data_IF_256906389204
#
_entry.id   IF_256906389204
#
_cell.length_a   1.000
_cell.length_b   1.000
_cell.length_c   1.000
_cell.angle_alpha   90.00
_cell.angle_beta   90.00
_cell.angle_gamma   90.00
#
_symmetry.space_group_name_H-M   'P 1'
#
loop_
_entity.id
_entity.type
_entity.pdbx_description
1 polymer ?
#
# COMPACT_ATOMS: atom_id res chain seq x y z
N UNK A 1 1.52 29.32 71.01
CA UNK A 1 1.42 29.25 70.10
C UNK A 1 1.81 28.78 68.97
N UNK A 2 1.75 27.40 68.82
CA UNK A 2 2.62 26.44 67.68
C UNK A 2 1.52 26.70 66.80
N UNK A 3 2.29 27.81 65.84
CA UNK A 3 1.52 27.90 64.34
C UNK A 3 1.96 26.07 64.33
N UNK A 4 0.67 25.71 63.44
CA UNK A 4 0.55 24.57 62.31
C UNK A 4 1.16 24.88 61.17
N UNK A 5 2.11 24.50 60.74
CA UNK A 5 3.24 24.85 59.26
C UNK A 5 2.17 24.04 58.43
N UNK A 6 2.32 24.15 57.53
CA UNK A 6 0.77 23.88 56.69
C UNK A 6 1.81 22.75 56.00
N UNK A 7 0.66 21.59 55.41
CA UNK A 7 1.46 20.44 55.12
C UNK A 7 2.67 20.92 53.73
N UNK A 8 2.03 22.06 52.91
CA UNK A 8 2.47 22.85 51.69
C UNK A 8 4.05 23.26 52.54
N UNK A 9 4.22 23.78 53.52
CA UNK A 9 5.37 23.88 54.55
C UNK A 9 6.78 23.10 53.92
N UNK A 10 6.19 21.48 54.88
CA UNK A 10 6.88 20.65 54.73
C UNK A 10 7.57 20.14 53.22
N UNK A 11 6.44 20.21 52.30
CA UNK A 11 6.14 19.90 50.41
C UNK A 11 7.64 20.89 49.81
N UNK A 12 7.95 22.39 49.84
CA UNK A 12 8.59 23.63 49.81
C UNK A 12 9.55 23.39 50.31
N UNK A 13 9.77 23.12 51.56
CA UNK A 13 11.02 23.38 52.21
C UNK A 13 11.40 22.15 53.14
N UNK A 14 11.87 21.12 52.30
CA UNK A 14 12.76 20.27 52.52
C UNK A 14 13.89 20.26 53.41
N UNK A 15 14.05 19.27 54.32
CA UNK A 15 15.11 20.07 55.33
C UNK A 15 16.51 19.96 55.00
N UNK A 16 17.77 20.85 54.95
CA UNK A 16 18.57 20.79 54.46
C UNK A 16 19.60 19.95 54.77
N UNK A 17 19.79 19.45 53.70
CA UNK A 17 21.14 18.31 53.74
C UNK A 17 22.39 18.73 54.73
N UNK A 18 21.97 17.61 55.88
CA UNK A 18 22.79 17.85 57.10
C UNK A 18 24.00 16.23 56.82
N UNK A 19 24.60 17.00 55.56
CA UNK A 19 25.45 15.72 55.40
C UNK A 19 25.34 15.00 54.15
N UNK A 20 26.18 14.61 53.77
CA UNK A 20 26.26 13.65 52.64
C UNK A 20 26.11 11.92 52.92
N UNK A 21 25.23 11.43 52.77
CA UNK A 21 25.31 10.12 53.12
C UNK A 21 25.66 9.01 52.13
N UNK A 22 26.77 8.21 52.75
CA UNK A 22 27.57 6.91 52.09
C UNK A 22 26.40 5.94 51.10
N UNK A 23 25.23 5.46 51.63
CA UNK A 23 24.21 5.18 51.00
C UNK A 23 23.66 5.23 49.60
N UNK A 24 23.55 6.61 49.48
CA UNK A 24 23.57 7.60 47.96
C UNK A 24 24.56 7.04 47.06
N UNK A 25 25.83 6.73 47.15
CA UNK A 25 26.59 5.99 46.68
C UNK A 25 26.74 4.93 46.43
N UNK A 26 25.98 4.28 46.66
CA UNK A 26 25.54 2.82 46.42
C UNK A 26 26.09 2.30 44.66
N UNK A 27 26.62 1.53 44.14
CA UNK A 27 26.97 0.97 43.08
C UNK A 27 25.27 0.46 42.03
N UNK A 28 24.46 0.03 43.19
CA UNK A 28 22.79 -0.22 42.50
C UNK A 28 22.61 0.96 41.80
N UNK A 29 22.47 2.27 42.61
CA UNK A 29 22.06 3.13 42.43
C UNK A 29 22.43 3.99 40.80
N UNK A 30 23.98 3.97 40.90
CA UNK A 30 24.80 4.12 39.61
C UNK A 30 24.32 3.23 38.86
N UNK A 31 24.00 1.93 38.98
CA UNK A 31 24.09 1.16 37.35
C UNK A 31 22.27 1.71 37.08
N UNK A 32 21.35 1.86 38.20
CA UNK A 32 19.61 2.12 37.63
C UNK A 32 19.94 3.43 37.02
N UNK A 33 20.54 4.15 37.43
CA UNK A 33 20.97 5.87 36.69
C UNK A 33 21.39 5.72 35.42
N UNK A 34 22.42 5.04 35.05
CA UNK A 34 22.80 4.37 34.02
C UNK A 34 21.88 3.73 33.11
N UNK A 35 21.49 2.71 33.55
CA UNK A 35 20.43 2.02 32.47
C UNK A 35 18.96 3.07 31.83
N UNK A 36 18.93 4.15 32.89
CA UNK A 36 17.64 5.56 32.58
C UNK A 36 18.48 6.21 31.83
N UNK A 37 20.12 6.75 31.93
CA UNK A 37 20.66 7.35 30.57
C UNK A 37 20.61 6.58 29.04
N UNK A 38 20.91 5.14 29.51
CA UNK A 38 21.12 4.75 28.13
C UNK A 38 19.64 4.59 27.44
N UNK A 39 18.29 4.81 28.17
CA UNK A 39 17.44 4.69 27.44
C UNK A 39 16.96 5.87 26.47
N UNK A 40 17.33 7.08 27.22
CA UNK A 40 17.07 8.07 26.75
C UNK A 40 18.23 8.44 25.10
N UNK A 41 18.99 7.39 25.01
CA UNK A 41 19.78 7.31 24.09
C UNK A 41 18.89 6.47 22.77
N UNK A 42 17.73 6.16 22.95
CA UNK A 42 17.12 5.13 21.84
C UNK A 42 16.59 5.86 20.85
N UNK A 43 16.34 5.29 19.77
CA UNK A 43 16.30 5.53 18.22
C UNK A 43 15.02 5.87 18.01
N UNK A 44 14.52 6.55 17.03
CA UNK A 44 13.21 6.73 16.71
C UNK A 44 12.77 5.76 15.91
N UNK A 45 10.91 5.82 15.59
CA UNK A 45 10.34 4.70 15.37
C UNK A 45 9.73 3.86 16.23
N UNK A 46 8.81 2.80 15.95
CA UNK A 46 8.48 1.59 16.47
C UNK A 46 9.56 0.72 17.38
N UNK A 47 10.36 0.42 16.76
CA UNK A 47 11.37 -0.34 17.58
C UNK A 47 12.35 0.08 17.96
N UNK A 48 12.69 1.55 17.91
CA UNK A 48 13.41 2.30 18.63
C UNK A 48 12.44 2.64 20.38
N UNK A 49 11.18 3.21 20.09
CA UNK A 49 10.27 3.03 21.41
C UNK A 49 10.05 1.95 22.18
N UNK A 50 10.09 1.04 21.52
CA UNK A 50 10.16 -0.45 22.51
C UNK A 50 11.72 -0.38 23.32
N UNK A 51 12.69 -0.38 22.78
CA UNK A 51 13.76 -0.17 23.07
C UNK A 51 13.98 0.69 24.55
N UNK A 52 13.11 1.94 24.04
CA UNK A 52 13.73 2.81 25.07
C UNK A 52 12.27 2.89 26.39
N UNK A 53 11.40 1.56 25.98
CA UNK A 53 10.69 1.51 27.54
C UNK A 53 10.94 0.41 27.73
N UNK A 54 12.00 -0.94 27.21
CA UNK A 54 12.33 -1.67 27.89
C UNK A 54 13.62 -1.55 28.99
N UNK A 55 14.21 -0.24 28.17
CA UNK A 55 15.50 -0.02 29.31
C UNK A 55 15.00 1.17 30.41
N UNK A 56 14.02 1.69 30.11
CA UNK A 56 13.79 3.02 31.85
C UNK A 56 12.47 1.42 32.20
N UNK A 57 12.14 0.21 31.85
CA UNK A 57 11.46 -0.85 32.53
C UNK A 57 12.45 -0.94 33.81
N UNK A 58 13.71 -1.66 33.23
CA UNK A 58 14.47 -2.18 33.81
C UNK A 58 15.64 -1.41 34.60
N UNK A 59 15.50 -0.30 34.58
CA UNK A 59 15.76 0.88 35.27
C UNK A 59 14.90 1.45 36.76
N UNK A 60 13.41 1.53 36.37
CA UNK A 60 12.62 1.95 37.61
C UNK A 60 12.40 0.29 38.33
N UNK A 61 12.35 -0.64 37.83
CA UNK A 61 12.97 -2.30 38.61
C UNK A 61 14.35 -2.11 39.17
N UNK A 62 15.19 -2.11 38.93
CA UNK A 62 16.14 -1.45 39.45
C UNK A 62 16.46 -0.25 40.80
N UNK A 63 15.83 1.09 40.38
CA UNK A 63 15.57 2.07 41.25
C UNK A 63 14.54 1.32 42.41
N UNK A 64 13.36 0.83 41.91
CA UNK A 64 12.43 0.38 43.14
C UNK A 64 13.24 -0.60 44.21
N UNK A 65 14.39 -1.76 43.70
CA UNK A 65 14.85 -2.59 44.61
C UNK A 65 15.70 -1.99 45.18
N UNK A 66 16.63 -0.85 44.76
CA UNK A 66 17.19 0.26 45.71
C UNK A 66 16.87 1.02 46.43
N UNK A 67 14.99 1.14 46.53
CA UNK A 67 14.49 2.66 47.41
C UNK A 67 14.27 1.14 48.48
N UNK A 68 13.56 0.19 47.78
CA UNK A 68 13.36 -0.88 49.02
C UNK A 68 14.03 -1.82 50.15
N UNK A 69 15.16 -1.93 49.53
CA UNK A 69 16.47 -2.88 49.95
C UNK A 69 17.21 -1.66 50.88
N UNK A 70 17.93 -0.08 50.50
CA UNK A 70 18.75 0.38 50.89
C UNK A 70 18.49 1.85 51.32
N UNK A 71 17.52 2.37 50.74
CA UNK A 71 16.97 3.47 51.38
C UNK A 71 16.04 3.61 52.34
N UNK A 72 14.93 2.05 52.21
CA UNK A 72 13.95 1.99 53.23
C UNK A 72 12.67 3.13 52.73
N UNK A 73 13.29 3.95 51.77
CA UNK A 73 12.02 5.25 51.26
C UNK A 73 10.87 4.56 50.64
N UNK A 74 9.58 4.11 51.35
CA UNK A 74 8.23 3.96 50.94
C UNK A 74 7.75 4.37 49.67
N UNK A 75 7.77 5.61 49.70
CA UNK A 75 7.36 6.94 48.47
C UNK A 75 8.32 6.52 47.12
N UNK A 76 9.60 6.39 47.15
CA UNK A 76 10.76 5.99 46.20
C UNK A 76 10.32 4.71 45.41
N UNK A 77 9.71 3.58 46.10
CA UNK A 77 9.54 2.26 45.64
C UNK A 77 7.82 2.56 45.04
N UNK A 78 7.27 2.84 45.87
CA UNK A 78 5.40 3.23 45.00
C UNK A 78 5.70 4.41 43.41
N UNK A 79 6.60 5.27 43.51
CA UNK A 79 6.34 5.96 42.41
C UNK A 79 7.48 5.10 40.97
N UNK A 80 8.30 4.77 41.82
CA UNK A 80 9.16 3.42 40.45
C UNK A 80 8.46 2.39 40.17
N UNK A 81 7.66 2.28 40.95
CA UNK A 81 6.67 0.72 40.83
C UNK A 81 5.52 1.27 39.92
N UNK A 82 5.07 2.50 40.13
CA UNK A 82 3.89 3.19 39.18
C UNK A 82 4.46 3.32 37.87
N UNK A 83 5.69 3.85 37.63
CA UNK A 83 6.41 4.18 36.51
C UNK A 83 6.79 3.29 35.52
N UNK A 84 7.11 1.82 36.52
CA UNK A 84 7.17 0.56 35.65
C UNK A 84 5.88 0.32 34.96
N UNK A 85 4.50 0.08 36.00
CA UNK A 85 3.55 -0.69 35.47
C UNK A 85 3.11 0.20 34.02
N UNK A 86 3.31 1.69 34.27
CA UNK A 86 3.18 2.52 33.03
C UNK A 86 4.05 2.04 31.59
N UNK A 87 5.32 1.56 32.08
CA UNK A 87 6.49 1.17 30.85
C UNK A 87 5.73 -0.08 30.64
N UNK A 88 5.19 -1.26 31.31
CA UNK A 88 4.50 -2.27 30.82
C UNK A 88 3.47 -2.21 29.74
N UNK A 89 2.63 -1.40 30.38
CA UNK A 89 1.23 -1.27 29.51
C UNK A 89 1.77 -0.40 28.05
N UNK A 90 2.40 0.30 28.19
CA UNK A 90 2.88 1.13 27.11
C UNK A 90 3.89 0.02 26.17
N UNK A 91 4.81 -0.77 26.52
CA UNK A 91 5.28 -1.96 25.90
C UNK A 91 4.38 -2.84 25.31
N UNK A 92 3.44 -3.78 26.34
CA UNK A 92 2.07 -4.15 25.71
C UNK A 92 1.03 -3.77 24.51
N UNK A 93 0.67 -2.05 24.72
CA UNK A 93 0.21 -1.53 23.41
C UNK A 93 1.15 -1.55 22.15
N UNK A 94 2.46 -1.12 22.54
CA UNK A 94 3.18 -1.29 20.77
C UNK A 94 3.55 -2.11 20.61
N UNK A 95 3.81 -3.12 21.21
CA UNK A 95 3.65 -4.78 21.11
C UNK A 95 2.56 -5.56 20.12
N UNK A 96 1.39 -5.31 20.64
CA UNK A 96 0.08 -4.97 19.91
C UNK A 96 -0.14 -4.27 18.49
N UNK A 97 0.17 -3.36 18.71
CA UNK A 97 0.19 -2.77 17.75
C UNK A 97 0.90 -3.17 16.56
N UNK A 98 2.48 -3.46 16.80
CA UNK A 98 3.30 -4.25 15.60
C UNK A 98 2.83 -5.30 15.07
N UNK A 99 2.04 -6.34 16.04
CA UNK A 99 1.67 -7.46 15.65
C UNK A 99 0.01 -7.29 14.96
N UNK A 100 -0.50 -6.51 15.09
CA UNK A 100 -1.75 -5.97 14.34
C UNK A 100 -1.19 -5.18 13.24
N UNK A 101 0.10 -4.80 12.77
CA UNK A 101 0.70 -4.08 11.19
C UNK A 101 1.21 -5.13 11.23
N UNK A 102 1.48 -6.10 11.47
CA UNK A 102 2.19 -7.14 10.41
C UNK A 102 0.98 -7.79 9.51
N UNK A 103 1.43 -7.50 7.89
CA UNK A 103 0.65 -8.08 6.96
C UNK A 103 0.81 -9.64 7.04
N UNK A 104 -0.23 -10.58 6.40
CA UNK A 104 0.27 -11.63 5.68
C UNK A 104 1.35 -11.40 4.54
N UNK A 105 2.03 -12.36 4.59
CA UNK A 105 3.21 -12.66 3.68
C UNK A 105 3.09 -12.17 2.34
N UNK A 106 1.23 -12.72 1.68
CA UNK A 106 1.29 -12.14 0.75
C UNK A 106 1.05 -10.67 -0.07
N UNK A 107 0.55 -9.97 1.13
CA UNK A 107 0.55 -8.32 1.16
C UNK A 107 1.54 -7.77 1.15
N UNK A 108 3.33 -8.14 2.13
CA UNK A 108 4.18 -7.95 1.33
C UNK A 108 5.03 -8.61 0.44
N UNK A 109 4.71 -9.65 -0.20
CA UNK A 109 5.05 -9.95 -1.17
C UNK A 109 4.52 -9.01 -2.31
N UNK A 110 3.61 -9.04 -2.12
CA UNK A 110 2.71 -7.60 -3.19
C UNK A 110 3.04 -6.51 -3.52
N UNK A 111 3.49 -5.68 -1.63
CA UNK A 111 4.07 -4.63 -1.94
C UNK A 111 5.89 -4.30 -2.92
N UNK A 112 6.43 -5.92 -1.89
CA UNK A 112 7.64 -5.51 -2.82
C UNK A 112 7.84 -5.79 -4.17
N UNK A 113 6.92 -6.82 -4.71
CA UNK A 113 7.06 -7.03 -6.07
C UNK A 113 6.31 -5.70 -7.05
N UNK A 114 4.94 -5.46 -6.75
CA UNK A 114 4.26 -4.22 -7.50
C UNK A 114 4.38 -2.52 -7.12
N UNK A 115 4.34 -2.35 -5.81
CA UNK A 115 4.39 -1.18 -5.21
C UNK A 115 6.05 -0.36 -5.09
N UNK A 116 7.35 -1.44 -4.42
CA UNK A 116 7.76 -0.48 -3.89
C UNK A 116 8.80 -0.14 -5.29
N UNK A 117 8.79 -0.92 -6.41
CA UNK A 117 9.48 -0.60 -7.55
C UNK A 117 8.91 1.35 -8.06
N UNK A 118 8.10 1.48 -7.82
CA UNK A 118 6.87 2.46 -8.17
C UNK A 118 7.25 3.63 -7.45
N UNK A 119 7.77 3.23 -6.19
CA UNK A 119 8.10 4.31 -4.80
C UNK A 119 6.95 4.50 -4.28
N UNK A 120 6.41 3.71 -4.10
CA UNK A 120 4.53 4.04 -3.23
C UNK A 120 5.44 4.01 -1.88
N UNK A 121 4.94 4.96 -1.31
CA UNK A 121 5.37 4.89 0.28
C UNK A 121 4.48 3.74 1.35
N UNK A 122 5.26 3.14 2.25
CA UNK A 122 4.17 2.45 3.00
C UNK A 122 2.86 2.72 3.43
N UNK A 123 2.89 4.07 3.83
CA UNK A 123 1.96 4.33 4.72
C UNK A 123 0.54 4.52 3.78
N UNK A 124 0.87 4.62 2.06
CA UNK A 124 0.06 5.14 1.45
C UNK A 124 -0.78 3.13 0.50
N UNK A 125 0.35 1.89 0.77
CA UNK A 125 -0.01 1.32 0.67
C UNK A 125 -0.83 0.40 1.67
N UNK A 126 -0.36 0.74 2.77
CA UNK A 126 -1.60 0.35 3.92
C UNK A 126 -2.54 0.76 3.95
N UNK A 127 -2.79 2.07 3.23
CA UNK A 127 -4.28 2.64 3.04
C UNK A 127 -5.22 1.78 1.85
N UNK A 128 -4.02 1.54 0.81
CA UNK A 128 -4.73 0.63 0.12
C UNK A 128 -5.02 -1.12 0.46
N UNK A 129 -4.58 -1.08 0.65
CA UNK A 129 -4.03 -2.70 1.70
C UNK A 129 -5.91 -2.81 3.02
N UNK A 130 -5.91 -1.95 3.39
CA UNK A 130 -7.03 -1.61 4.55
C UNK A 130 -8.63 -1.22 3.73
N UNK A 131 -8.37 -1.14 2.34
CA UNK A 131 -9.08 -0.55 1.29
C UNK A 131 -10.19 -1.82 0.93
N UNK A 132 -9.23 -3.32 1.17
CA UNK A 132 -9.50 -4.58 0.43
C UNK A 132 -10.00 -5.65 2.00
N UNK A 133 -10.03 -4.55 2.96
CA UNK A 133 -10.30 -5.50 4.46
C UNK A 133 -9.43 -6.56 4.84
N UNK A 134 -8.06 -6.60 4.13
CA UNK A 134 -6.68 -7.60 3.83
C UNK A 134 -7.07 -8.68 4.33
N UNK A 135 -7.94 -9.15 3.55
CA UNK A 135 -8.43 -10.63 2.60
C UNK A 135 -7.96 -11.32 1.63
N UNK A 136 -7.21 -12.59 1.67
CA UNK A 136 -6.87 -13.44 0.79
C UNK A 136 -7.69 -13.95 0.21
N UNK A 137 -8.57 -14.01 -0.90
CA UNK A 137 -9.41 -14.91 -1.13
C UNK A 137 -9.02 -16.14 -1.97
N UNK A 138 -9.29 -16.95 -2.41
CA UNK A 138 -8.46 -18.86 -2.66
C UNK A 138 -9.43 -18.81 -3.64
N UNK A 139 -9.05 -19.34 -4.99
CA UNK A 139 -9.81 -19.55 -5.96
C UNK A 139 -9.51 -21.34 -6.28
N UNK A 140 -10.32 -22.42 -6.30
CA UNK A 140 -9.90 -23.62 -6.60
C UNK A 140 -9.47 -24.10 -7.93
N UNK A 141 -8.70 -25.04 -8.69
CA UNK A 141 -8.72 -25.17 -9.70
C UNK A 141 -10.24 -25.35 -10.67
N UNK A 142 -10.16 -25.11 -11.94
CA UNK A 142 -11.55 -24.83 -12.69
C UNK A 142 -12.93 -24.54 -11.76
N UNK A 143 -12.61 -23.53 -10.59
CA UNK A 143 -13.41 -22.77 -10.20
C UNK A 143 -13.45 -21.42 -10.69
N UNK A 144 -14.96 -21.28 -11.43
CA UNK A 144 -15.47 -19.94 -11.82
C UNK A 144 -15.40 -18.67 -10.84
N UNK A 145 -13.87 -17.43 -11.18
CA UNK A 145 -14.19 -16.38 -10.48
C UNK A 145 -15.57 -15.35 -10.85
N UNK A 146 -15.87 -15.40 -12.26
CA UNK A 146 -16.67 -14.90 -12.78
C UNK A 146 -17.56 -15.45 -14.01
N UNK A 147 -18.61 -15.31 -14.53
CA UNK A 147 -19.51 -16.03 -15.65
C UNK A 147 -19.95 -14.50 -16.29
N UNK A 148 -19.49 -14.82 -17.61
CA UNK A 148 -20.06 -14.35 -18.71
C UNK A 148 -21.94 -13.92 -18.55
N UNK A 149 -22.28 -13.04 -18.62
CA UNK A 149 -23.49 -11.98 -18.74
C UNK A 149 -24.33 -12.16 -17.54
N UNK A 150 -23.94 -12.71 -16.19
CA UNK A 150 -23.91 -13.32 -15.16
C UNK A 150 -23.78 -12.56 -14.09
N UNK A 151 -22.32 -12.26 -13.56
CA UNK A 151 -21.68 -11.78 -12.74
C UNK A 151 -21.48 -10.35 -12.72
N UNK A 152 -21.99 -10.08 -11.73
CA UNK A 152 -21.90 -7.97 -11.60
C UNK A 152 -20.51 -7.88 -11.08
N UNK A 153 -20.28 -6.50 -11.99
CA UNK A 153 -18.80 -5.86 -11.68
C UNK A 153 -19.05 -5.17 -9.93
N UNK A 154 -18.66 -6.05 -8.74
CA UNK A 154 -18.62 -5.29 -7.73
C UNK A 154 -17.35 -4.85 -6.77
N UNK A 155 -16.80 -5.34 -7.46
CA UNK A 155 -15.30 -4.93 -7.42
C UNK A 155 -14.07 -5.13 -8.10
N UNK A 156 -12.91 -4.50 -7.49
CA UNK A 156 -11.52 -4.52 -8.53
C UNK A 156 -10.87 -5.57 -8.24
N UNK A 157 -10.54 -6.87 -8.85
CA UNK A 157 -9.41 -7.77 -7.92
C UNK A 157 -8.12 -8.23 -8.88
N UNK A 158 -7.04 -8.70 -7.73
CA UNK A 158 -5.38 -8.55 -8.24
C UNK A 158 -4.82 -10.08 -8.20
N UNK A 159 -5.01 -10.76 -8.59
CA UNK A 159 -4.24 -12.19 -8.68
C UNK A 159 -2.60 -12.13 -8.20
N UNK A 160 -2.52 -13.05 -6.84
CA UNK A 160 -1.84 -12.68 -6.69
C UNK A 160 -0.89 -14.18 -7.04
N UNK A 161 -1.28 -15.09 -6.80
CA UNK A 161 -0.86 -16.37 -7.14
C UNK A 161 -1.35 -17.20 -8.36
N UNK A 162 -1.25 -18.01 -9.19
CA UNK A 162 -1.69 -19.44 -9.69
C UNK A 162 -2.12 -18.64 -11.28
N UNK A 163 -3.21 -19.17 -11.69
CA UNK A 163 -2.88 -18.59 -12.98
C UNK A 163 -4.43 -18.70 -13.58
N UNK A 164 -5.03 -17.71 -14.53
CA UNK A 164 -6.43 -17.59 -14.21
C UNK A 164 -6.69 -17.32 -16.11
N UNK A 165 -7.60 -18.24 -16.64
CA UNK A 165 -8.20 -18.79 -18.15
C UNK A 165 -9.51 -17.51 -18.32
N UNK A 166 -9.19 -17.01 -19.25
CA UNK A 166 -9.92 -15.43 -19.55
C UNK A 166 -11.04 -16.64 -20.84
N UNK A 167 -11.88 -16.48 -21.45
CA UNK A 167 -12.80 -17.47 -22.45
C UNK A 167 -14.60 -16.34 -22.17
N UNK A 168 -14.90 -16.02 -23.52
CA UNK A 168 -15.83 -15.75 -24.40
C UNK A 168 -16.25 -16.54 -25.35
N UNK A 169 -17.99 -16.58 -24.90
CA UNK A 169 -18.36 -17.99 -25.61
C UNK A 169 -17.70 -18.93 -25.93
N UNK A 170 -17.29 -19.49 -24.65
CA UNK A 170 -16.55 -20.94 -24.48
C UNK A 170 -15.26 -20.88 -24.77
N UNK A 171 -14.71 -19.85 -25.92
CA UNK A 171 -13.47 -19.77 -26.66
C UNK A 171 -12.67 -18.94 -25.86
N UNK A 172 -11.26 -19.57 -25.83
CA UNK A 172 -9.98 -19.35 -24.70
C UNK A 172 -9.65 -17.60 -25.51
N UNK A 173 -9.74 -16.67 -24.68
CA UNK A 173 -8.78 -15.42 -25.00
C UNK A 173 -7.41 -16.01 -24.58
N UNK A 174 -7.25 -15.48 -23.42
CA UNK A 174 -5.62 -15.53 -22.76
C UNK A 174 -6.03 -15.85 -21.53
N UNK A 175 -4.32 -15.67 -20.90
CA UNK A 175 -4.83 -16.01 -19.34
C UNK A 175 -4.56 -14.90 -18.92
N UNK A 176 -4.55 -14.93 -17.42
CA UNK A 176 -3.95 -13.91 -16.48
C UNK A 176 -3.04 -14.63 -15.26
N UNK A 177 -2.03 -13.58 -15.39
CA UNK A 177 -0.64 -14.26 -14.20
C UNK A 177 -0.67 -13.48 -13.27
N UNK A 178 0.31 -13.71 -12.07
CA UNK A 178 0.31 -13.19 -10.92
C UNK A 178 0.76 -11.68 -10.90
N UNK A 179 0.13 -11.08 -10.34
CA UNK A 179 0.34 -8.97 -10.06
C UNK A 179 -0.80 -8.75 -11.35
N UNK A 180 -1.17 -9.71 -12.03
CA UNK A 180 -2.40 -8.81 -13.18
C UNK A 180 -3.80 -8.63 -12.48
N UNK A 181 -4.63 -7.48 -12.94
CA UNK A 181 -5.74 -7.48 -12.40
C UNK A 181 -7.27 -8.54 -13.11
N UNK A 182 -7.60 -8.67 -12.56
CA UNK A 182 -8.22 -10.06 -13.11
C UNK A 182 -9.90 -9.50 -13.88
N UNK A 183 -10.10 -8.12 -13.69
CA UNK A 183 -11.41 -7.02 -14.23
C UNK A 183 -11.17 -5.48 -13.98
N UNK A 184 -9.89 -5.48 -14.78
CA UNK A 184 -9.50 -3.88 -15.32
C UNK A 184 -10.16 -3.76 -16.47
N UNK A 185 -10.52 -4.61 -17.21
CA UNK A 185 -11.53 -4.13 -18.47
C UNK A 185 -12.68 -3.59 -18.36
N UNK A 186 -12.91 -4.36 -17.38
CA UNK A 186 -14.81 -4.38 -16.87
C UNK A 186 -15.02 -3.04 -15.85
N UNK A 187 -13.83 -3.42 -15.04
CA UNK A 187 -13.86 -1.21 -14.11
C UNK A 187 -13.60 -0.82 -14.90
N UNK A 188 -12.60 -0.72 -16.00
CA UNK A 188 -12.70 0.79 -16.50
C UNK A 188 -14.13 1.23 -17.64
N UNK A 189 -14.58 -0.18 -18.06
CA UNK A 189 -16.02 0.27 -19.26
C UNK A 189 -17.28 0.70 -18.13
N UNK A 190 -17.18 0.66 -17.41
CA UNK A 190 -17.99 1.63 -16.31
C UNK A 190 -17.72 2.37 -15.74
N UNK A 191 -18.32 3.35 -16.04
CA UNK A 191 -18.85 4.56 -14.70
C UNK A 191 -19.13 4.17 -13.53
N UNK A 192 -18.40 5.27 -12.33
CA UNK A 192 -18.81 4.96 -10.87
C UNK A 192 -20.09 4.56 -10.20
N UNK A 193 -21.11 4.89 -11.13
CA UNK A 193 -23.07 4.64 -11.10
C UNK A 193 -23.57 3.96 -11.68
N UNK A 194 -22.76 3.02 -12.49
CA UNK A 194 -23.13 2.08 -13.30
C UNK A 194 -23.30 0.67 -13.15
N UNK A 195 -24.11 0.33 -13.48
CA UNK A 195 -24.22 -1.36 -12.50
C UNK A 195 -23.68 -2.06 -13.90
N UNK A 196 -23.45 -2.86 -14.07
CA UNK A 196 -22.55 -3.86 -15.51
C UNK A 196 -22.86 -5.57 -15.23
N UNK A 197 -22.27 -6.19 -15.76
CA UNK A 197 -21.96 -7.95 -15.49
C UNK A 197 -20.96 -8.00 -16.42
N UNK A 198 -20.23 -8.74 -15.92
CA UNK A 198 -18.78 -9.57 -16.83
C UNK A 198 -19.27 -9.91 -18.53
N UNK A 199 -18.50 -9.38 -19.10
CA UNK A 199 -18.53 -10.15 -20.25
C UNK A 199 -17.97 -10.75 -21.16
N UNK A 200 -16.95 -11.70 -20.30
CA UNK A 200 -16.29 -12.64 -20.26
C UNK A 200 -16.54 -13.95 -18.82
N UNK A 201 -15.88 -15.11 -18.85
CA UNK A 201 -15.96 -15.82 -18.38
C UNK A 201 -14.38 -16.11 -17.62
N UNK A 202 -14.52 -15.80 -16.20
CA UNK A 202 -13.02 -15.75 -15.61
C UNK A 202 -12.40 -17.49 -14.84
N UNK A 203 -12.19 -18.57 -15.21
CA UNK A 203 -12.08 -20.01 -14.63
C UNK A 203 -10.44 -19.94 -14.18
N UNK A 204 -10.46 -20.68 -12.94
CA UNK A 204 -8.71 -21.01 -12.62
C UNK A 204 -8.39 -21.90 -13.36
N UNK A 205 -7.33 -21.95 -13.55
CA UNK A 205 -6.69 -22.96 -14.18
C UNK A 205 -5.71 -23.89 -13.51
N UNK A 206 -5.34 -22.89 -12.38
CA UNK A 206 -4.62 -23.87 -11.00
C UNK A 206 -5.04 -23.33 -9.90
N UNK A 207 -4.95 -23.89 -8.62
CA UNK A 207 -5.59 -23.15 -7.82
C UNK A 207 -4.64 -21.63 -7.31
N UNK A 208 -5.41 -20.66 -7.14
CA UNK A 208 -4.90 -19.17 -7.26
C UNK A 208 -5.76 -18.60 -5.97
N UNK A 209 -4.60 -17.54 -5.61
CA UNK A 209 -4.96 -16.82 -4.43
C UNK A 209 -5.03 -15.07 -5.12
N UNK A 210 -5.85 -14.63 -4.82
CA UNK A 210 -6.56 -13.13 -5.24
C UNK A 210 -6.87 -12.34 -4.06
N UNK A 211 -6.90 -10.58 -4.14
CA UNK A 211 -7.10 -10.23 -3.62
C UNK A 211 -8.64 -9.00 -4.26
N UNK A 212 -9.32 -8.36 -3.40
CA UNK A 212 -10.20 -7.62 -3.91
C UNK A 212 -10.75 -6.64 -3.15
N UNK A 213 -11.28 -5.25 -4.13
CA UNK A 213 -11.04 -3.85 -3.42
C UNK A 213 -13.05 -3.68 -3.91
N UNK A 214 -13.84 -3.73 -2.83
CA UNK A 214 -15.35 -4.08 -2.95
C UNK A 214 -15.05 -2.68 -3.85
N UNK A 215 -16.11 -2.28 -5.10
CA UNK A 215 -16.57 -1.32 -5.90
C UNK A 215 -16.28 0.02 -5.13
N UNK A 216 -17.57 0.38 -4.24
CA UNK A 216 -18.02 1.46 -4.01
C UNK A 216 -16.91 1.92 -2.76
N UNK A 217 -16.15 1.14 -1.69
CA UNK A 217 -15.15 1.22 -0.97
C UNK A 217 -14.02 2.17 -1.64
N UNK A 218 -13.22 1.53 -2.59
CA UNK A 218 -12.30 1.94 -3.70
C UNK A 218 -12.59 3.19 -4.25
N UNK A 219 -13.64 3.36 -4.90
CA UNK A 219 -13.71 4.64 -5.40
C UNK A 219 -13.82 6.07 -4.61
N UNK A 220 -14.61 5.50 -3.19
CA UNK A 220 -14.36 6.37 -2.23
C UNK A 220 -12.92 6.72 -1.60
N UNK A 221 -12.00 5.46 -1.75
CA UNK A 221 -10.45 6.35 -1.44
C UNK A 221 -9.73 7.15 -2.85
N UNK A 222 -10.66 6.79 -3.87
CA UNK A 222 -9.95 7.38 -5.13
C UNK A 222 -10.67 8.69 -5.03
N UNK A 223 -11.28 8.85 -4.76
CA UNK A 223 -12.00 10.29 -4.61
C UNK A 223 -10.97 11.31 -3.76
N UNK A 224 -11.25 10.60 -2.81
CA UNK A 224 -10.49 11.03 -1.00
C UNK A 224 -8.96 11.26 -1.10
N UNK A 225 -8.23 10.46 -2.28
CA UNK A 225 -6.36 10.36 -2.47
C UNK A 225 -6.14 10.54 -3.41
N UNK A 226 -6.33 11.56 -4.31
CA UNK A 226 -5.55 12.15 -5.74
C UNK A 226 -4.16 11.03 -5.86
N UNK A 227 -3.43 10.97 -5.05
CA UNK A 227 -2.28 10.32 -5.21
C UNK A 227 -2.49 8.82 -5.69
N UNK A 228 -3.47 7.89 -4.79
CA UNK A 228 -3.82 6.60 -5.28
C UNK A 228 -4.62 6.35 -6.55
N UNK A 229 -5.46 7.27 -6.59
CA UNK A 229 -6.10 7.62 -7.90
C UNK A 229 -5.31 7.78 -9.11
N UNK A 230 -3.91 8.20 -9.19
CA UNK A 230 -3.49 8.66 -10.38
C UNK A 230 -2.49 7.00 -10.46
N UNK A 231 -2.48 6.77 -9.31
CA UNK A 231 -1.72 5.34 -9.10
C UNK A 231 -2.52 4.04 -9.75
N UNK A 232 -3.26 4.37 -9.25
CA UNK A 232 -4.86 3.07 -9.64
C UNK A 232 -4.45 3.35 -11.62
N UNK A 233 -5.16 4.65 -12.10
CA UNK A 233 -5.09 5.01 -13.47
C UNK A 233 -3.80 4.02 -14.08
N UNK A 234 -2.92 4.66 -13.91
CA UNK A 234 -1.31 4.06 -14.38
C UNK A 234 -1.44 2.92 -13.83
N UNK A 235 -1.61 1.60 -12.70
CA UNK A 235 -1.64 0.41 -12.74
C UNK A 235 -2.34 -0.83 -13.84
N UNK A 236 -4.02 0.18 -14.16
CA UNK A 236 -5.29 -0.19 -14.91
C UNK A 236 -4.38 -0.10 -16.12
N UNK A 237 -3.98 1.23 -17.13
CA UNK A 237 -4.11 1.23 -18.12
C UNK A 237 -2.60 0.52 -18.76
N UNK A 238 -1.81 0.48 -17.68
CA UNK A 238 -0.75 -0.84 -18.07
C UNK A 238 -1.19 -2.49 -18.11
N UNK A 239 -1.61 -2.37 -17.04
CA UNK A 239 -2.47 -3.82 -17.35
C UNK A 239 -3.10 -4.04 -18.52
N UNK A 240 -4.74 -3.17 -18.48
CA UNK A 240 -5.08 -3.20 -20.02
C UNK A 240 -4.43 -3.22 -20.75
N UNK A 241 -2.93 -2.48 -21.17
CA UNK A 241 -2.51 -1.91 -22.57
C UNK A 241 -1.43 -3.69 -22.52
N UNK A 242 -1.55 -4.53 -22.03
CA UNK A 242 -0.33 -5.33 -22.04
C UNK A 242 -1.39 -6.80 -21.87
N UNK A 243 -2.53 -7.13 -21.74
CA UNK A 243 -4.12 -7.57 -22.64
C UNK A 243 -4.24 -7.52 -23.65
N UNK A 244 -4.05 -5.99 -23.89
CA UNK A 244 -4.70 -5.97 -25.02
C UNK A 244 -3.57 -6.06 -26.73
N UNK A 245 -2.53 -6.20 -26.13
CA UNK A 245 -1.05 -6.23 -26.60
C UNK A 245 -0.97 -8.01 -27.18
N UNK A 246 -0.99 -8.83 -26.10
CA UNK A 246 -0.95 -9.80 -25.78
C UNK A 246 -2.39 -10.68 -26.86
N UNK A 247 -3.58 -10.12 -26.84
CA UNK A 247 -5.03 -10.47 -27.31
C UNK A 247 -4.07 -10.06 -29.29
N UNK A 248 -3.59 -9.06 -29.73
CA UNK A 248 -3.03 -8.67 -30.73
C UNK A 248 -2.01 -9.39 -31.43
N UNK A 249 -1.21 -10.08 -30.71
CA UNK A 249 -0.25 -11.22 -31.10
C UNK A 249 -0.80 -12.13 -31.18
N UNK A 250 -1.48 -12.67 -30.58
CA UNK A 250 -2.61 -13.87 -30.84
C UNK A 250 -3.29 -14.05 -32.11
N UNK A 251 -3.88 -12.44 -32.08
CA UNK A 251 -4.76 -12.11 -33.67
C UNK A 251 -3.31 -12.59 -34.84
N UNK A 252 -2.39 -11.84 -34.65
CA UNK A 252 -1.44 -11.98 -35.48
C UNK A 252 -0.93 -13.34 -36.00
N UNK A 253 -0.72 -14.28 -34.61
CA UNK A 253 -0.54 -15.41 -35.16
C UNK A 253 -1.46 -16.38 -35.53
N UNK A 254 -2.80 -16.24 -35.62
CA UNK A 254 -3.61 -17.34 -36.03
C UNK A 254 -4.57 -16.80 -36.88
N UNK A 255 -4.34 -15.60 -37.55
CA UNK A 255 -5.02 -14.87 -38.73
C UNK A 255 -4.13 -13.61 -39.94
N UNK A 256 -2.90 -14.01 -39.34
CA UNK A 256 -2.11 -12.89 -39.59
C UNK A 256 -2.79 -11.28 -39.63
N UNK A 257 -3.44 -10.99 -39.01
CA UNK A 257 -4.20 -9.97 -38.89
C UNK A 257 -3.65 -9.10 -37.76
N UNK A 258 -2.83 -7.51 -37.67
CA UNK A 258 -2.56 -7.22 -36.81
C UNK A 258 -3.21 -5.48 -36.61
N UNK A 259 -3.82 -5.36 -35.66
CA UNK A 259 -4.69 -4.05 -35.24
C UNK A 259 -3.60 -3.22 -34.82
N UNK A 260 -3.45 -2.13 -35.35
CA UNK A 260 -2.68 -0.76 -34.53
C UNK A 260 -3.54 0.25 -33.49
N UNK A 261 -3.37 -0.76 -32.38
CA UNK A 261 -4.15 -0.21 -30.83
C UNK A 261 -4.20 1.22 -30.39
N UNK A 262 -2.86 2.23 -31.24
CA UNK A 262 -2.33 2.88 -31.37
C UNK A 262 -3.52 3.93 -31.45
N UNK A 263 -4.27 3.62 -31.99
CA UNK A 263 -5.74 4.60 -33.36
C UNK A 263 -6.75 3.57 -33.12
N UNK A 264 -7.59 3.91 -31.78
CA UNK A 264 -9.02 3.03 -31.58
C UNK A 264 -9.61 3.45 -32.93
N UNK A 265 -10.01 4.15 -33.62
CA UNK A 265 -10.94 4.93 -34.42
C UNK A 265 -10.43 4.53 -35.62
N UNK A 266 -9.19 4.16 -36.12
CA UNK A 266 -9.40 3.85 -37.76
C UNK A 266 -8.36 2.44 -37.27
N UNK A 267 -8.85 1.42 -37.88
CA UNK A 267 -8.51 0.30 -38.23
C UNK A 267 -7.87 -0.22 -39.50
N UNK A 268 -6.23 0.11 -39.08
CA UNK A 268 -5.44 -0.51 -40.29
C UNK A 268 -5.30 -2.14 -39.89
N UNK A 269 -5.38 -2.82 -41.11
CA UNK A 269 -5.71 -4.25 -41.22
C UNK A 269 -4.60 -4.30 -41.98
N UNK A 270 -3.42 -4.29 -41.15
CA UNK A 270 -2.02 -4.90 -42.44
C UNK A 270 -2.06 -6.73 -42.04
N UNK A 271 -2.76 -6.68 -43.64
CA UNK A 271 -2.57 -7.90 -43.84
C UNK A 271 -2.40 -8.39 -45.33
N UNK A 272 -1.93 -9.60 -45.95
CA UNK A 272 -1.06 -9.43 -47.34
C UNK A 272 -2.89 -8.97 -48.70
N UNK A 273 -2.46 -7.69 -48.97
CA UNK A 273 -3.46 -7.66 -49.86
C UNK A 273 -4.23 -8.69 -50.69
N UNK A 274 -5.61 -9.66 -50.83
CA UNK A 274 -6.18 -10.08 -51.76
C UNK A 274 -7.15 -9.07 -52.07
N UNK A 275 -6.71 -8.54 -53.32
CA UNK A 275 -7.69 -7.48 -53.95
C UNK A 275 -8.76 -8.59 -54.48
N UNK A 276 -9.83 -7.96 -54.13
CA UNK A 276 -10.77 -8.68 -55.53
C UNK A 276 -11.22 -6.86 -56.42
N UNK A 277 -11.11 -7.00 -57.19
CA UNK A 277 -11.14 -6.10 -58.86
C UNK A 277 -12.66 -5.33 -58.05
N UNK A 278 -12.30 -4.05 -58.19
CA UNK A 278 -13.33 -2.75 -58.12
C UNK A 278 -14.40 -2.82 -58.96
N UNK A 279 -15.35 -2.45 -59.18
CA UNK A 279 -16.13 -1.70 -60.43
C UNK A 279 -16.21 -0.29 -59.81
N UNK A 280 -15.83 0.65 -61.22
CA UNK A 280 -15.76 2.02 -60.95
C UNK A 280 -17.53 2.95 -60.96
N UNK A 281 -17.19 3.63 -60.08
CA UNK A 281 -18.18 4.66 -59.70
C UNK A 281 -18.25 5.80 -59.37
N UNK A 282 -17.68 6.64 -60.91
CA UNK A 282 -18.43 8.23 -60.74
C UNK A 282 -17.31 9.15 -59.54
N UNK A 283 -16.54 9.66 -59.97
CA UNK A 283 -16.17 11.37 -59.35
C UNK A 283 -17.59 12.57 -59.19
N UNK A 284 -17.57 12.60 -57.73
CA UNK A 284 -18.09 13.74 -57.39
C UNK A 284 -17.23 14.62 -56.42
N UNK A 285 -16.94 15.79 -57.79
CA UNK A 285 -15.65 16.92 -57.20
C UNK A 285 -15.90 17.49 -55.44
N UNK A 286 -14.87 17.64 -54.79
CA UNK A 286 -15.24 18.85 -53.73
C UNK A 286 -14.35 19.61 -54.05
N UNK A 287 -14.49 21.00 -53.64
CA UNK A 287 -13.94 22.03 -53.57
C UNK A 287 -12.52 22.67 -53.07
N UNK A 288 -11.79 22.99 -53.49
CA UNK A 288 -10.63 23.36 -52.89
C UNK A 288 -10.43 23.88 -51.55
N UNK A 289 -9.93 23.79 -50.14
CA UNK A 289 -9.49 24.43 -49.55
C UNK A 289 -8.16 25.37 -49.84
N UNK A 290 -8.01 26.51 -49.90
CA UNK A 290 -6.46 27.47 -50.04
C UNK A 290 -5.29 26.74 -48.86
N UNK A 291 -4.05 26.05 -49.26
CA UNK A 291 -3.06 26.18 -48.41
C UNK A 291 -2.68 27.57 -47.94
N UNK A 292 -2.61 28.11 -46.75
CA UNK A 292 -1.57 29.25 -46.07
C UNK A 292 -0.06 28.66 -45.76
N UNK A 293 0.31 28.95 -46.15
CA UNK A 293 2.08 29.03 -46.40
C UNK A 293 2.43 29.33 -45.31
N UNK A 294 3.27 28.87 -44.18
CA UNK A 294 4.37 29.04 -43.15
C UNK A 294 5.61 28.59 -43.63
N UNK A 295 6.24 29.72 -43.68
CA UNK A 295 7.47 29.40 -44.23
C UNK A 295 8.59 29.40 -43.55
N UNK A 296 9.72 28.40 -43.21
CA UNK A 296 10.57 28.17 -42.14
C UNK A 296 11.52 29.00 -41.56
N UNK A 297 11.62 28.94 -40.71
CA UNK A 297 12.58 29.51 -39.61
C UNK A 297 14.11 29.31 -39.46
N UNK A 298 14.65 29.60 -39.83
CA UNK A 298 16.22 29.55 -39.61
C UNK A 298 16.73 29.11 -38.46
N UNK A 299 17.90 28.61 -37.74
CA UNK A 299 18.69 28.00 -36.61
C UNK A 299 19.29 29.41 -36.14
N UNK A 300 18.93 29.56 -35.07
CA UNK A 300 19.77 30.73 -34.17
C UNK A 300 20.82 29.90 -33.62
N UNK A 301 22.03 30.95 -34.26
CA UNK A 301 22.96 30.71 -33.44
C UNK A 301 23.28 30.73 -31.95
N UNK A 302 24.05 29.79 -31.41
CA UNK A 302 24.70 30.17 -29.73
C UNK A 302 25.72 30.71 -29.78
N UNK A 303 26.01 31.97 -28.95
CA UNK A 303 27.00 32.48 -28.62
C UNK A 303 27.61 31.97 -27.38
N UNK A 304 28.83 31.45 -27.27
CA UNK A 304 30.23 31.15 -26.71
C UNK A 304 29.85 31.99 -25.61
N UNK A 305 30.25 32.47 -24.48
CA UNK A 305 30.96 32.99 -23.32
C UNK A 305 31.13 32.23 -22.00
#
# INVERSE_FOLDING_TARGET
MAVAASAWDHLLYAPHCVGWQSYMEGGQYQLASLILLLAFMGGSGVKGCIYVYVLLSAGFLSMAIWGGLWSCGVDVVVWNVLLLVVCLVQITHLIYRLHRESYGLDYDALYHTVYQPLQVPLPVFKEIAHCSGMEVHTLSADQSYALEGKTPIDRLSLLLSGRVKVSLDGQFLHYIFPYQFLDSPEWESLRPTEEGTFQVTLSAETDSTFISWPRKKLYLLLAKEKYISRLFSVLLGFDISQKLYALNDKLFAKFGLRFDIRLPSLYHVLGPSSEPAAPNVLQRGHPRLMAHGRAPLAPTQTPEL
#
